data_IF_374683327909
#
_entry.id   IF_374683327909
#
_cell.length_a   1.000
_cell.length_b   1.000
_cell.length_c   1.000
_cell.angle_alpha   90.00
_cell.angle_beta   90.00
_cell.angle_gamma   90.00
#
_symmetry.space_group_name_H-M   'P 1'
#
loop_
_entity.id
_entity.type
_entity.pdbx_description
1 polymer ?
#
# COMPACT_ATOMS: atom_id res chain seq x y z
N UNK A 1 -18.24 5.20 9.82
CA UNK A 1 -17.68 4.47 8.72
C UNK A 1 -17.26 6.32 7.81
N UNK A 2 -18.72 6.98 7.56
CA UNK A 2 -17.83 7.99 6.68
C UNK A 2 -16.74 8.63 7.53
N UNK A 3 -16.31 9.31 8.28
CA UNK A 3 -15.50 9.96 9.13
C UNK A 3 -14.24 8.90 8.81
N UNK A 4 -14.14 8.07 8.94
CA UNK A 4 -12.37 7.48 8.77
C UNK A 4 -12.28 7.28 7.22
N UNK A 5 -12.81 7.46 5.92
CA UNK A 5 -12.68 7.26 4.87
C UNK A 5 -12.26 9.07 4.87
N UNK A 6 -13.28 9.90 5.17
CA UNK A 6 -12.83 11.36 4.87
C UNK A 6 -11.74 12.03 5.87
N UNK A 7 -11.35 11.56 7.19
CA UNK A 7 -10.01 11.65 7.66
C UNK A 7 -8.57 10.97 7.37
N UNK A 8 -8.94 10.06 6.32
CA UNK A 8 -7.71 9.23 5.60
C UNK A 8 -7.34 10.30 4.34
N UNK A 9 -8.48 10.55 3.65
CA UNK A 9 -8.13 11.13 2.43
C UNK A 9 -7.80 12.62 2.91
N UNK A 10 -7.80 13.19 3.98
CA UNK A 10 -7.09 14.44 3.91
C UNK A 10 -5.85 14.69 4.65
N UNK A 11 -5.69 13.81 5.57
CA UNK A 11 -4.69 13.20 6.02
C UNK A 11 -3.50 12.86 4.94
N UNK A 12 -3.81 12.25 4.13
CA UNK A 12 -2.95 11.59 2.73
C UNK A 12 -2.61 12.94 1.66
N UNK A 13 -3.77 13.79 1.58
CA UNK A 13 -3.65 15.26 0.98
C UNK A 13 -2.61 16.38 2.10
N UNK A 14 -2.70 16.15 3.26
CA UNK A 14 -2.01 17.25 4.06
C UNK A 14 -0.58 16.42 4.25
N UNK A 15 -0.46 15.30 3.95
CA UNK A 15 0.93 14.68 4.01
C UNK A 15 1.62 14.70 5.75
N UNK A 16 -0.17 14.58 6.14
CA UNK A 16 -0.07 13.78 7.35
C UNK A 16 0.35 12.84 8.19
N UNK A 17 1.14 12.53 9.02
CA UNK A 17 1.63 11.08 9.37
C UNK A 17 0.99 10.14 10.06
N UNK A 18 1.51 8.95 9.77
CA UNK A 18 0.71 8.01 10.52
C UNK A 18 0.24 8.05 11.65
N UNK A 19 1.31 8.73 12.12
CA UNK A 19 0.65 8.69 14.39
C UNK A 19 -0.19 9.85 14.40
N UNK A 20 -0.17 10.87 13.65
CA UNK A 20 -1.09 11.79 13.52
C UNK A 20 -2.81 11.20 13.09
N UNK A 21 -2.79 11.01 12.46
CA UNK A 21 -4.22 10.27 11.83
C UNK A 21 -4.40 8.96 12.91
N UNK A 22 -3.43 8.08 13.39
CA UNK A 22 -3.93 7.19 14.47
C UNK A 22 -4.59 8.24 15.78
N UNK A 23 -4.10 9.38 15.81
CA UNK A 23 -4.60 10.14 17.37
C UNK A 23 -6.10 10.35 16.97
N UNK A 24 -6.34 10.69 15.43
CA UNK A 24 -7.89 11.01 15.39
C UNK A 24 -8.55 9.66 14.96
N UNK A 25 -7.90 8.81 14.55
CA UNK A 25 -9.03 7.62 14.92
C UNK A 25 -9.08 6.90 16.03
N UNK A 26 -8.16 7.58 17.21
CA UNK A 26 -8.67 7.14 18.44
C UNK A 26 -10.03 7.45 19.33
N UNK A 27 -10.28 8.88 18.79
CA UNK A 27 -11.90 9.22 18.95
C UNK A 27 -12.74 8.87 18.47
N UNK A 28 -12.89 7.81 17.24
CA UNK A 28 -13.54 6.92 16.78
C UNK A 28 -13.49 5.27 17.16
N UNK A 29 -12.49 4.79 17.50
CA UNK A 29 -12.37 3.19 17.82
C UNK A 29 -12.24 2.70 19.44
N UNK A 30 -11.84 3.73 20.12
CA UNK A 30 -11.19 3.65 21.72
C UNK A 30 -10.44 2.45 22.02
N UNK A 31 -9.18 2.17 21.03
CA UNK A 31 -8.12 1.46 21.12
C UNK A 31 -7.14 1.79 20.24
N UNK A 32 -6.29 2.38 21.32
CA UNK A 32 -5.02 3.13 20.48
C UNK A 32 -4.16 2.07 19.27
N UNK A 33 -4.21 1.07 19.44
CA UNK A 33 -3.15 -0.02 19.32
C UNK A 33 -3.99 -0.64 17.62
N UNK A 34 -5.67 -0.11 17.87
CA UNK A 34 -6.53 -1.08 17.06
C UNK A 34 -6.02 0.38 15.65
N UNK A 35 -6.24 1.67 16.35
CA UNK A 35 -6.77 2.81 15.36
C UNK A 35 -5.21 2.68 14.65
N UNK A 36 -4.23 2.71 15.15
CA UNK A 36 -2.76 2.80 14.65
C UNK A 36 -2.21 1.57 13.73
N UNK A 37 -2.98 0.63 14.04
CA UNK A 37 -2.75 -0.23 12.67
C UNK A 37 -3.50 -0.71 11.44
N UNK A 38 -5.08 0.10 11.83
CA UNK A 38 -5.88 0.53 10.63
C UNK A 38 -5.60 2.03 10.18
N UNK A 39 -4.39 2.88 10.93
CA UNK A 39 -4.43 4.13 10.23
C UNK A 39 -3.40 3.39 9.00
N UNK A 40 -2.34 2.37 9.33
CA UNK A 40 -1.43 1.99 8.65
C UNK A 40 -1.79 1.20 7.60
N UNK A 41 -2.40 0.22 8.09
CA UNK A 41 -3.10 -0.28 6.56
C UNK A 41 -3.79 0.61 5.49
N UNK A 42 -4.66 1.39 6.43
CA UNK A 42 -5.58 2.14 4.95
C UNK A 42 -4.49 3.18 3.88
N UNK A 43 -3.32 3.77 4.87
CA UNK A 43 -2.67 4.50 4.29
C UNK A 43 -1.69 3.58 3.30
N UNK A 44 -1.28 2.26 3.50
CA UNK A 44 -0.78 1.88 2.91
C UNK A 44 -2.06 1.33 1.61
N UNK A 45 -2.66 1.38 1.68
CA UNK A 45 -4.03 0.68 0.76
C UNK A 45 -3.81 1.98 -0.64
N UNK A 46 -3.76 2.94 0.24
CA UNK A 46 -4.40 4.53 -0.55
C UNK A 46 -3.17 4.36 -1.62
N UNK A 47 -1.90 4.31 -0.43
CA UNK A 47 -0.85 4.47 -1.61
C UNK A 47 -0.34 3.90 -2.80
N UNK A 48 -1.09 2.05 -2.54
CA UNK A 48 -1.00 1.41 -3.34
C UNK A 48 -1.72 1.67 -4.78
N UNK A 49 -3.39 1.90 -4.26
CA UNK A 49 -4.03 2.10 -5.38
C UNK A 49 -3.72 3.66 -6.18
N UNK A 50 -3.36 4.45 -5.63
CA UNK A 50 -2.51 5.43 -6.58
C UNK A 50 -1.62 5.19 -7.07
N UNK A 51 -0.32 4.55 -6.56
CA UNK A 51 0.91 3.88 -7.56
C UNK A 51 0.50 3.21 -8.82
N UNK A 52 -1.06 2.04 -8.88
CA UNK A 52 -1.53 1.42 -9.57
C UNK A 52 -2.35 2.48 -10.60
N UNK A 53 -3.52 3.43 -10.33
CA UNK A 53 -3.45 4.01 -11.03
C UNK A 53 -2.57 5.31 -12.15
N UNK A 54 -1.66 5.77 -11.34
CA UNK A 54 -0.25 6.51 -12.18
C UNK A 54 0.35 5.86 -12.41
N UNK A 55 0.52 4.71 -12.62
CA UNK A 55 1.75 3.57 -13.63
C UNK A 55 0.54 3.14 -14.62
N UNK A 56 -0.90 3.38 -14.96
CA UNK A 56 -1.64 3.06 -15.49
C UNK A 56 -1.91 3.51 -16.63
N UNK A 57 -1.85 5.31 -15.99
CA UNK A 57 -1.37 7.14 -16.84
C UNK A 57 -0.34 6.61 -17.53
N UNK A 58 0.82 6.11 -16.73
CA UNK A 58 1.94 6.12 -17.69
C UNK A 58 2.31 4.90 -18.82
N UNK A 59 1.42 4.01 -18.84
CA UNK A 59 1.30 2.91 -19.81
C UNK A 59 2.08 2.06 -19.36
N UNK A 60 2.48 2.30 -17.66
CA UNK A 60 3.27 0.80 -16.94
C UNK A 60 2.74 -0.49 -17.15
N UNK A 61 3.19 -1.25 -18.17
CA UNK A 61 2.79 -2.20 -18.24
C UNK A 61 3.02 -3.58 -16.90
N UNK A 62 4.08 -3.48 -16.22
CA UNK A 62 4.44 -4.72 -15.28
C UNK A 62 4.65 -3.89 -14.05
N UNK A 63 4.62 -4.79 -12.82
CA UNK A 63 5.07 -4.17 -11.66
C UNK A 63 5.35 -5.55 -10.87
N UNK A 64 6.38 -5.16 -9.93
CA UNK A 64 7.21 -6.38 -9.19
C UNK A 64 6.62 -5.46 -7.80
N UNK A 65 7.05 -6.53 -6.72
CA UNK A 65 6.18 -6.96 -5.24
C UNK A 65 7.74 -6.03 -4.77
N UNK A 66 7.78 -4.75 -4.25
CA UNK A 66 9.06 -4.52 -3.40
C UNK A 66 8.84 -4.49 -1.67
N UNK A 67 9.87 -5.48 -0.73
CA UNK A 67 9.54 -5.93 0.45
C UNK A 67 9.82 -4.50 0.81
N UNK A 68 9.40 -4.23 2.11
CA UNK A 68 10.52 -3.36 3.38
C UNK A 68 11.34 -4.21 3.66
N UNK A 69 12.30 -3.23 4.40
CA UNK A 69 13.64 -3.52 4.82
C UNK A 69 13.21 -4.84 6.00
N UNK A 70 14.12 -5.02 6.56
CA UNK A 70 13.66 -6.06 8.08
C UNK A 70 12.91 -7.23 7.68
N UNK A 71 11.88 -7.32 8.78
CA UNK A 71 11.54 -8.64 8.99
C UNK A 71 10.10 -8.50 8.46
N UNK A 72 9.57 -9.39 6.98
CA UNK A 72 8.61 -9.56 6.22
C UNK A 72 8.14 -10.87 6.37
N UNK A 73 6.50 -10.58 6.18
CA UNK A 73 5.92 -12.32 6.21
C UNK A 73 6.55 -13.13 4.44
N UNK A 74 6.07 -14.98 5.31
CA UNK A 74 6.52 -15.50 4.16
C UNK A 74 5.82 -15.05 2.36
N UNK A 75 4.13 -14.22 3.17
CA UNK A 75 3.49 -14.22 1.62
C UNK A 75 4.47 -12.65 1.12
N UNK A 76 4.49 -11.78 1.58
CA UNK A 76 5.50 -10.82 0.97
C UNK A 76 6.53 -11.25 0.50
N UNK A 77 7.39 -11.76 0.78
CA UNK A 77 8.76 -12.30 0.12
C UNK A 77 8.23 -13.70 -0.80
N UNK A 78 7.04 -14.05 -1.06
CA UNK A 78 6.10 -15.30 -1.87
C UNK A 78 6.05 -13.81 -3.11
N UNK A 79 5.35 -12.96 -2.83
CA UNK A 79 5.16 -11.91 -4.02
C UNK A 79 5.89 -11.22 -4.58
N UNK A 80 7.50 -11.01 -4.01
CA UNK A 80 8.81 -10.82 -4.14
C UNK A 80 9.20 -11.75 -5.24
N UNK A 81 9.56 -13.04 -4.75
CA UNK A 81 10.10 -14.01 -5.53
C UNK A 81 8.93 -14.08 -6.68
N UNK A 82 8.03 -13.77 -6.91
CA UNK A 82 7.00 -14.03 -7.78
C UNK A 82 7.70 -12.97 -9.43
N UNK A 83 8.34 -12.32 -9.20
CA UNK A 83 8.95 -10.71 -9.65
C UNK A 83 8.33 -10.44 -10.55
N UNK A 84 8.46 -9.66 -11.59
CA UNK A 84 7.69 -8.75 -12.02
C UNK A 84 6.19 -9.56 -12.93
N UNK A 85 4.93 -8.87 -12.54
CA UNK A 85 3.91 -9.38 -13.20
C UNK A 85 3.14 -8.16 -13.91
N UNK A 86 2.05 -8.45 -14.76
CA UNK A 86 1.00 -7.58 -15.41
C UNK A 86 0.42 -6.93 -13.95
N UNK A 87 0.54 -5.56 -14.62
CA UNK A 87 -0.61 -4.24 -13.44
C UNK A 87 -1.87 -4.49 -13.72
N UNK A 88 -2.28 -5.79 -13.94
CA UNK A 88 -3.83 -6.31 -14.37
C UNK A 88 -4.10 -7.86 -13.47
N UNK A 89 -2.99 -7.97 -12.88
CA UNK A 89 -2.92 -9.42 -12.73
C UNK A 89 -2.97 -9.44 -10.99
N UNK A 90 -3.18 -10.88 -10.19
CA UNK A 90 -2.89 -10.13 -8.93
C UNK A 90 -1.42 -11.22 -8.60
N UNK A 91 -0.62 -10.96 -7.26
CA UNK A 91 0.37 -11.16 -7.35
C UNK A 91 -0.35 -13.10 -6.34
N UNK A 92 0.66 -13.86 -5.76
CA UNK A 92 0.44 -15.14 -5.74
C UNK A 92 -0.24 -15.45 -4.04
N UNK A 93 0.06 -14.17 -3.65
CA UNK A 93 -0.95 -14.01 -1.97
C UNK A 93 -2.36 -13.59 -2.26
N UNK A 94 -2.39 -13.56 -3.12
CA UNK A 94 -4.01 -13.31 -3.94
C UNK A 94 -4.58 -11.76 -3.98
N UNK A 95 -3.98 -10.32 -3.67
CA UNK A 95 -3.91 -9.61 -3.51
C UNK A 95 -3.15 -8.76 -4.92
N UNK A 96 -3.65 -7.66 -5.72
CA UNK A 96 -2.94 -6.71 -6.68
C UNK A 96 -2.14 -5.85 -6.14
N UNK A 97 -2.00 -5.48 -5.34
CA UNK A 97 -1.25 -4.42 -4.31
C UNK A 97 -1.00 -4.88 -3.14
N UNK A 98 -0.22 -4.55 -2.22
CA UNK A 98 -0.03 -4.17 -1.02
C UNK A 98 -1.12 -3.73 -0.33
N UNK A 99 -1.74 -3.26 1.10
CA UNK A 99 -1.01 -4.47 1.90
C UNK A 99 -1.68 -6.07 1.55
N UNK A 100 -0.41 -6.80 1.76
CA UNK A 100 -1.22 -8.19 1.64
C UNK A 100 -1.79 -8.50 3.32
N UNK A 101 -1.55 -7.88 4.35
CA UNK A 101 -2.24 -8.01 5.75
C UNK A 101 -2.02 -6.69 6.49
N UNK A 102 -2.76 -7.24 7.66
CA UNK A 102 -2.51 -5.78 8.51
C UNK A 102 -0.72 -5.12 8.80
N UNK A 103 -0.64 -4.22 9.44
CA UNK A 103 0.94 -3.61 9.15
C UNK A 103 1.70 -3.71 7.86
N UNK A 104 1.44 -4.18 7.10
CA UNK A 104 2.60 -4.03 5.57
C UNK A 104 2.78 -3.43 5.53
N UNK A 105 4.45 -3.09 4.94
CA UNK A 105 4.93 -2.00 4.98
C UNK A 105 5.56 -2.03 3.57
N UNK A 106 5.10 -3.16 2.35
CA UNK A 106 5.29 -3.64 1.43
C UNK A 106 5.00 -2.21 0.20
N UNK A 107 5.39 -2.24 -0.68
CA UNK A 107 4.84 -1.43 -2.01
C UNK A 107 5.40 -2.29 -3.29
N UNK A 108 4.27 -1.67 -4.30
CA UNK A 108 4.50 -1.81 -5.55
C UNK A 108 6.08 -0.85 -6.40
N UNK A 109 6.83 -1.48 -7.13
CA UNK A 109 7.23 -1.04 -7.89
C UNK A 109 7.58 -0.99 -9.18
N UNK A 110 7.14 0.33 -10.64
CA UNK A 110 6.92 0.08 -11.64
C UNK A 110 8.27 -0.72 -12.61
N UNK A 111 7.96 -1.63 -13.15
CA UNK A 111 9.12 -2.21 -14.49
C UNK A 111 9.38 -1.36 -15.24
N UNK A 112 10.03 -0.54 -16.06
CA UNK A 112 10.01 0.22 -17.26
C UNK A 112 11.11 -0.61 -18.04
N UNK A 113 10.75 -0.74 -19.37
CA UNK A 113 11.28 -1.34 -20.42
C UNK A 113 11.85 0.01 -21.13
N UNK A 114 13.01 0.13 -20.20
CA UNK A 114 13.87 1.30 -21.10
C UNK A 114 14.85 1.12 -22.02
N UNK A 115 14.10 1.19 -23.33
CA UNK A 115 15.21 0.71 -24.70
C UNK A 115 15.75 2.09 -25.17
N UNK A 116 17.20 1.65 -25.07
CA UNK A 116 17.87 2.93 -25.11
C UNK A 116 18.13 2.90 -26.38
N UNK A 117 18.16 3.62 -27.03
CA UNK A 117 18.98 3.91 -29.23
C UNK A 117 19.49 4.00 -29.08
#
# INVERSE_FOLDING_TARGET
MGDLAVSLAAALRDGTSVDELARELRDVLDDESRAEMIARTEVARAQSQASLDTYGRADVRRVEWLTSPGNVCMQCEANADQGPISTRQVFTGGVDSPPQHPNCRCALMPVLDVSFE
#
